data_IF_771435119397
#
_entry.id   IF_771435119397
#
_cell.length_a   1.000
_cell.length_b   1.000
_cell.length_c   1.000
_cell.angle_alpha   90.00
_cell.angle_beta   90.00
_cell.angle_gamma   90.00
#
_symmetry.space_group_name_H-M   'P 1'
#
loop_
_entity.id
_entity.type
_entity.pdbx_description
1 polymer ?
#
# COMPACT_ATOMS: atom_id res chain seq x y z
N UNK A 1 -7.81 5.21 -23.20
CA UNK A 1 -9.27 4.30 -22.85
C UNK A 1 -9.53 5.08 -21.47
N UNK A 2 -11.03 4.33 -21.13
CA UNK A 2 -12.01 4.81 -20.06
C UNK A 2 -11.89 3.26 -19.13
N UNK A 3 -10.72 3.23 -18.81
CA UNK A 3 -10.50 1.62 -18.31
C UNK A 3 -9.88 1.76 -16.62
N UNK A 4 -9.54 3.19 -15.86
CA UNK A 4 -9.48 3.41 -15.15
C UNK A 4 -10.97 3.58 -14.27
N UNK A 5 -10.26 3.25 -12.72
CA UNK A 5 -11.16 3.40 -11.89
C UNK A 5 -11.75 4.12 -11.25
N UNK A 6 -10.80 5.61 -11.44
CA UNK A 6 -11.71 6.90 -11.23
C UNK A 6 -13.03 7.02 -12.52
N UNK A 7 -12.68 7.19 -14.02
CA UNK A 7 -13.50 6.90 -14.78
C UNK A 7 -14.99 6.22 -14.50
N UNK A 8 -14.54 5.22 -14.17
CA UNK A 8 -16.15 3.99 -13.60
C UNK A 8 -16.52 4.69 -12.59
N UNK A 9 -15.70 5.60 -11.69
CA UNK A 9 -16.58 5.67 -10.74
C UNK A 9 -17.50 7.26 -10.82
N UNK A 10 -16.91 7.95 -11.80
CA UNK A 10 -17.76 9.12 -12.50
C UNK A 10 -18.85 8.70 -13.06
N UNK A 11 -18.84 7.71 -14.06
CA UNK A 11 -19.67 6.92 -14.73
C UNK A 11 -21.06 6.85 -13.85
N UNK A 12 -20.62 5.97 -12.71
CA UNK A 12 -21.59 5.28 -11.89
C UNK A 12 -22.14 6.45 -10.96
N UNK A 13 -21.07 7.33 -10.40
CA UNK A 13 -21.36 8.31 -9.13
C UNK A 13 -21.79 9.71 -9.88
N UNK A 14 -21.21 10.02 -10.73
CA UNK A 14 -21.35 11.59 -11.19
C UNK A 14 -20.16 12.16 -10.31
N UNK A 15 -19.84 13.30 -10.77
CA UNK A 15 -18.29 13.99 -10.35
C UNK A 15 -18.12 13.40 -8.59
N UNK A 16 -17.15 12.70 -9.07
CA UNK A 16 -16.59 12.07 -7.42
C UNK A 16 -14.75 12.98 -7.61
N UNK A 17 -14.22 13.22 -6.17
CA UNK A 17 -12.95 13.57 -5.78
C UNK A 17 -11.84 12.54 -5.40
N UNK A 18 -10.89 12.58 -5.83
CA UNK A 18 -9.76 11.30 -5.61
C UNK A 18 -8.86 11.95 -4.38
N UNK A 19 -8.87 11.04 -3.21
CA UNK A 19 -7.27 11.73 -2.40
C UNK A 19 -6.54 11.01 -2.19
N UNK A 20 -6.82 9.67 -2.69
CA UNK A 20 -5.23 9.08 -2.90
C UNK A 20 -5.46 7.56 -3.81
N UNK A 21 -4.30 7.38 -4.18
CA UNK A 21 -4.25 6.10 -5.67
C UNK A 21 -3.75 5.02 -4.95
N UNK A 22 -3.84 4.00 -5.58
CA UNK A 22 -3.46 2.58 -5.11
C UNK A 22 -2.32 2.44 -6.93
N UNK A 23 -1.54 1.97 -6.65
CA UNK A 23 -0.83 1.23 -7.97
C UNK A 23 -1.42 0.48 -8.52
N UNK A 24 -1.56 0.39 -9.76
CA UNK A 24 -2.08 -0.40 -10.69
C UNK A 24 -2.31 -1.51 -10.19
N UNK A 25 -1.30 -2.67 -9.69
CA UNK A 25 -1.51 -3.56 -9.52
C UNK A 25 -1.73 -4.07 -8.02
N UNK A 26 -2.06 -2.70 -7.28
CA UNK A 26 -2.32 -3.33 -5.73
C UNK A 26 -4.27 -3.29 -5.55
N UNK A 27 -4.31 -4.04 -5.04
CA UNK A 27 -6.18 -4.40 -4.36
C UNK A 27 -6.02 -3.65 -3.64
N UNK A 28 -7.60 -3.59 -3.28
CA UNK A 28 -8.02 -2.97 -1.87
C UNK A 28 -9.13 -1.96 -1.82
N UNK A 29 -8.77 -0.77 -0.73
CA UNK A 29 -9.38 0.32 -0.22
C UNK A 29 -8.82 1.32 -1.28
N UNK A 30 -9.74 1.94 -2.14
CA UNK A 30 -9.61 3.36 -2.58
C UNK A 30 -10.61 4.45 -2.15
N UNK A 31 -10.43 5.52 -1.60
CA UNK A 31 -11.35 6.33 -0.81
C UNK A 31 -11.69 7.59 -2.01
N UNK A 32 -12.75 7.47 -2.19
CA UNK A 32 -13.47 8.61 -3.32
C UNK A 32 -14.62 9.04 -2.38
N UNK A 33 -14.86 10.80 -2.29
CA UNK A 33 -16.04 11.15 -2.52
C UNK A 33 -16.36 12.06 -3.29
N UNK A 34 -18.04 12.18 -3.29
CA UNK A 34 -18.80 13.07 -3.83
C UNK A 34 -18.73 14.51 -3.18
N UNK A 35 -18.71 15.36 -4.21
CA UNK A 35 -18.15 16.82 -3.66
C UNK A 35 -19.48 17.10 -2.33
N UNK A 36 -18.95 17.90 -1.91
CA UNK A 36 -19.24 18.56 -0.33
C UNK A 36 -18.14 18.52 0.70
N UNK A 37 -19.07 19.24 1.86
CA UNK A 37 -17.94 19.64 2.75
C UNK A 37 -17.13 18.55 3.60
N UNK A 38 -17.41 17.54 3.42
CA UNK A 38 -16.07 16.38 3.70
C UNK A 38 -15.15 16.36 2.75
N UNK A 39 -15.52 17.08 1.81
CA UNK A 39 -13.73 17.27 0.75
C UNK A 39 -12.70 17.90 1.82
N UNK A 40 -13.08 19.16 2.84
CA UNK A 40 -12.17 19.93 2.97
C UNK A 40 -11.58 19.31 4.18
N UNK A 41 -12.74 18.85 4.98
CA UNK A 41 -11.96 17.48 6.30
C UNK A 41 -10.92 17.09 5.77
N UNK A 42 -11.35 15.67 4.55
CA UNK A 42 -10.49 14.92 4.14
C UNK A 42 -9.10 15.57 3.72
N UNK A 43 -9.44 16.59 2.71
CA UNK A 43 -8.01 17.45 2.49
C UNK A 43 -7.09 17.50 3.32
N UNK A 44 -7.78 18.33 4.57
CA UNK A 44 -7.03 18.58 5.76
C UNK A 44 -6.34 17.33 6.39
N UNK A 45 -6.82 16.13 6.77
CA UNK A 45 -6.82 14.79 7.24
C UNK A 45 -5.20 14.52 6.66
N UNK A 46 -5.41 14.81 4.70
CA UNK A 46 -4.52 13.77 4.16
C UNK A 46 -3.28 15.13 4.03
N UNK A 47 -3.01 16.05 4.06
CA UNK A 47 -2.27 17.08 4.22
C UNK A 47 -1.35 16.93 5.48
N UNK A 48 -2.19 16.97 6.39
CA UNK A 48 -1.18 16.65 7.99
C UNK A 48 -0.84 15.46 8.29
N UNK A 49 -1.09 14.80 7.14
CA UNK A 49 -0.68 13.09 7.53
C UNK A 49 -1.93 12.15 8.50
N UNK A 50 -2.58 12.40 8.98
CA UNK A 50 -3.62 12.14 10.15
C UNK A 50 -4.48 10.97 9.14
N UNK A 51 -4.61 10.74 8.18
CA UNK A 51 -5.61 9.53 7.51
C UNK A 51 -4.62 7.70 8.30
N UNK A 52 -4.90 7.49 8.87
CA UNK A 52 -3.67 5.66 9.57
C UNK A 52 -4.64 4.80 7.75
N UNK A 53 -3.59 4.60 7.64
CA UNK A 53 -3.61 3.73 6.38
C UNK A 53 -2.62 2.34 6.74
N UNK A 54 -3.69 0.99 6.58
CA UNK A 54 -2.74 -0.40 6.79
C UNK A 54 -3.26 -1.39 5.42
N UNK A 55 -1.75 -1.78 4.96
CA UNK A 55 -1.81 -2.63 4.14
C UNK A 55 -0.98 -3.79 4.56
N UNK A 56 -1.60 -4.97 3.89
CA UNK A 56 -1.15 -6.34 4.23
C UNK A 56 -0.50 -6.62 2.82
N UNK A 57 0.75 -7.53 3.07
CA UNK A 57 1.68 -7.82 2.06
C UNK A 57 1.98 -9.17 2.87
N UNK A 58 2.70 -10.37 1.18
CA UNK A 58 2.69 -11.35 1.30
C UNK A 58 4.67 -10.86 0.70
N UNK A 59 5.51 -11.09 1.61
CA UNK A 59 6.87 -10.61 1.04
C UNK A 59 7.92 -12.19 0.92
N UNK A 60 9.17 -12.10 0.38
CA UNK A 60 10.06 -12.91 0.23
C UNK A 60 10.93 -13.51 1.79
N UNK A 61 10.79 -14.57 2.44
CA UNK A 61 11.72 -14.80 3.93
C UNK A 61 12.96 -15.25 3.47
N UNK A 62 13.63 -14.32 2.29
CA UNK A 62 14.89 -15.22 1.70
C UNK A 62 16.39 -13.81 2.60
N UNK A 63 15.55 -12.93 3.34
CA UNK A 63 16.43 -12.06 4.45
C UNK A 63 15.82 -12.24 5.84
N UNK A 64 16.34 -12.01 6.69
CA UNK A 64 15.80 -11.81 8.16
C UNK A 64 15.42 -10.28 8.27
N UNK A 65 14.53 -10.03 8.81
CA UNK A 65 14.45 -8.90 9.38
C UNK A 65 13.85 -8.66 10.70
N UNK A 66 13.68 -7.63 11.48
CA UNK A 66 12.86 -7.40 12.96
C UNK A 66 11.39 -7.79 13.21
N UNK A 67 10.69 -8.37 13.89
CA UNK A 67 9.44 -8.85 14.55
C UNK A 67 8.73 -7.32 13.78
N UNK A 68 9.34 -6.41 13.87
CA UNK A 68 8.65 -4.87 14.03
C UNK A 68 9.93 -4.21 13.39
N UNK A 69 9.58 -2.72 12.87
CA UNK A 69 10.34 -1.83 12.39
C UNK A 69 10.29 -0.64 11.64
N UNK A 70 10.64 0.31 11.48
CA UNK A 70 10.47 2.13 10.95
C UNK A 70 12.21 1.64 9.28
N UNK A 71 10.86 2.05 8.79
CA UNK A 71 11.88 2.36 7.39
C UNK A 71 11.69 3.47 6.68
N UNK A 72 12.87 4.72 6.97
CA UNK A 72 13.03 5.50 6.29
C UNK A 72 14.29 5.44 5.25
N UNK A 73 13.46 6.09 3.87
CA UNK A 73 14.21 6.34 2.91
C UNK A 73 14.31 7.79 2.18
N UNK A 74 14.92 7.76 0.65
CA UNK A 74 14.55 8.70 0.56
C UNK A 74 14.26 8.00 -1.36
N UNK A 75 13.53 8.72 -1.72
CA UNK A 75 12.78 7.82 -2.79
C UNK A 75 12.79 9.69 -4.56
N UNK A 76 13.49 8.74 -5.57
CA UNK A 76 13.17 9.42 -6.94
C UNK A 76 12.65 8.37 -7.69
N UNK A 77 12.37 9.23 -8.82
CA UNK A 77 11.94 8.30 -10.29
C UNK A 77 13.57 7.84 -10.23
N UNK A 78 13.66 6.50 -11.17
CA UNK A 78 14.71 5.83 -11.76
C UNK A 78 14.87 6.59 -13.07
N UNK A 79 16.11 7.23 -13.21
CA UNK A 79 16.57 8.13 -14.49
C UNK A 79 16.36 7.73 -15.77
N UNK A 80 16.35 6.16 -16.01
CA UNK A 80 15.98 5.06 -17.07
C UNK A 80 14.44 4.51 -17.47
N UNK A 81 13.69 4.57 -16.08
CA UNK A 81 12.91 3.55 -15.84
C UNK A 81 11.78 4.60 -15.23
N UNK A 82 10.36 5.20 -16.77
CA UNK A 82 9.99 5.45 -16.23
C UNK A 82 9.23 5.25 -14.80
N UNK A 83 7.87 4.17 -14.91
CA UNK A 83 7.13 3.44 -13.78
C UNK A 83 8.31 2.83 -13.20
N UNK A 84 9.60 3.29 -12.56
CA UNK A 84 10.24 2.92 -11.15
C UNK A 84 10.78 3.87 -10.20
N UNK A 85 10.44 3.64 -9.23
CA UNK A 85 11.23 4.25 -7.90
C UNK A 85 12.38 3.83 -7.49
N UNK A 86 13.50 4.52 -7.14
CA UNK A 86 14.62 3.87 -6.55
C UNK A 86 14.97 4.76 -4.94
N UNK A 87 15.75 3.88 -4.17
CA UNK A 87 16.49 4.45 -2.95
C UNK A 87 17.78 5.20 -3.24
N UNK A 88 17.93 6.23 -3.03
CA UNK A 88 19.10 7.31 -2.94
C UNK A 88 19.42 7.45 -1.43
N UNK A 89 20.24 8.09 -1.09
CA UNK A 89 21.40 8.63 -0.36
C UNK A 89 21.07 9.82 -0.06
N UNK A 90 21.03 10.76 -1.13
CA UNK A 90 20.90 12.37 -1.11
C UNK A 90 20.00 12.59 -2.47
N UNK A 91 18.58 14.08 -1.66
CA UNK A 91 17.77 14.04 -2.75
C UNK A 91 16.81 13.50 -2.57
N UNK A 92 16.14 13.36 -3.52
CA UNK A 92 14.68 12.85 -3.34
C UNK A 92 13.57 12.99 -2.34
N UNK A 93 12.76 12.31 -2.05
CA UNK A 93 11.59 12.60 -1.78
C UNK A 93 11.77 12.11 -0.06
N UNK A 94 11.52 12.62 0.86
CA UNK A 94 11.63 11.32 2.20
C UNK A 94 10.02 10.42 1.82
N UNK A 95 10.18 9.24 2.49
CA UNK A 95 9.50 8.22 2.59
C UNK A 95 9.88 7.11 3.84
N UNK A 96 8.51 7.40 4.83
CA UNK A 96 8.53 6.53 5.83
C UNK A 96 7.35 5.52 5.88
N UNK A 97 7.57 4.39 6.45
CA UNK A 97 6.39 3.47 6.77
C UNK A 97 7.23 2.96 8.07
N UNK A 98 5.82 1.90 8.42
CA UNK A 98 5.69 0.88 9.94
C UNK A 98 5.81 -0.16 9.17
N UNK A 99 6.52 -1.36 10.11
CA UNK A 99 5.80 -2.52 9.73
C UNK A 99 6.12 -3.56 10.77
N UNK A 100 5.08 -4.52 11.12
CA UNK A 100 4.89 -5.58 11.80
C UNK A 100 4.90 -6.94 10.75
N UNK A 101 5.90 -8.13 11.44
CA UNK A 101 6.19 -9.38 10.76
C UNK A 101 4.89 -10.50 11.59
N UNK A 102 3.86 -10.72 10.88
CA UNK A 102 2.97 -11.04 11.76
C UNK A 102 3.21 -12.87 11.43
N UNK A 103 3.89 -13.48 10.61
CA UNK A 103 4.16 -14.57 10.76
C UNK A 103 5.14 -14.75 9.53
N UNK A 104 5.37 -16.09 9.65
CA UNK A 104 6.39 -16.77 8.57
C UNK A 104 5.84 -18.32 8.24
N UNK A 105 5.92 -18.61 7.28
CA UNK A 105 5.86 -20.02 6.87
C UNK A 105 6.07 -20.20 5.26
N UNK A 106 7.06 -21.16 4.68
CA UNK A 106 6.96 -21.79 3.76
C UNK A 106 7.86 -20.21 2.95
N UNK A 107 8.67 -19.98 3.19
CA UNK A 107 9.63 -19.10 2.45
C UNK A 107 9.23 -17.55 2.52
N UNK A 108 7.82 -17.27 3.29
CA UNK A 108 7.08 -16.13 3.27
C UNK A 108 6.85 -16.11 4.19
N UNK A 109 6.78 -14.55 4.34
CA UNK A 109 6.42 -13.22 5.53
C UNK A 109 5.34 -12.83 5.01
N UNK A 110 4.22 -12.49 6.08
CA UNK A 110 3.21 -12.13 6.25
C UNK A 110 3.49 -11.01 7.29
N UNK A 111 3.15 -10.05 6.57
CA UNK A 111 3.55 -8.48 6.92
C UNK A 111 2.19 -7.34 6.71
N UNK A 112 2.47 -7.02 8.03
CA UNK A 112 1.15 -5.69 7.84
C UNK A 112 2.15 -4.20 8.26
N UNK A 113 1.95 -3.68 7.38
CA UNK A 113 2.32 -2.27 6.48
C UNK A 113 1.65 -0.79 6.84
N UNK A 114 2.31 0.00 7.69
CA UNK A 114 1.48 1.52 7.88
C UNK A 114 2.43 2.65 6.87
N UNK A 115 2.41 2.79 6.07
CA UNK A 115 2.58 3.82 5.29
C UNK A 115 2.36 5.34 5.74
N UNK A 116 3.74 6.02 6.59
CA UNK A 116 3.12 7.19 7.36
C UNK A 116 3.56 8.79 6.21
N UNK A 117 4.30 8.11 5.08
CA UNK A 117 3.89 9.16 3.97
C UNK A 117 3.26 8.49 2.44
N UNK A 118 3.32 8.70 1.54
CA UNK A 118 2.19 8.31 0.53
C UNK A 118 3.21 8.38 -0.98
N UNK A 119 4.39 8.01 -1.15
CA UNK A 119 4.77 7.96 -2.27
C UNK A 119 4.79 7.07 -3.41
N UNK A 120 4.72 7.49 -4.29
CA UNK A 120 4.97 6.37 -5.53
C UNK A 120 5.49 4.55 -5.28
N UNK A 121 5.08 3.87 -5.12
CA UNK A 121 5.55 2.54 -5.30
C UNK A 121 6.48 2.37 -3.62
N UNK A 122 5.92 3.18 -2.87
CA UNK A 122 6.75 3.72 -1.81
C UNK A 122 6.89 2.12 -0.72
N UNK A 123 5.72 1.41 -0.36
CA UNK A 123 6.27 0.26 -0.18
C UNK A 123 6.50 -0.78 -0.74
N UNK A 124 6.61 -0.52 -1.63
CA UNK A 124 7.20 -1.75 -2.87
C UNK A 124 8.78 -1.78 -3.07
N UNK A 125 9.17 -0.62 -3.03
CA UNK A 125 10.44 -0.24 -3.46
C UNK A 125 11.34 -0.11 -1.86
N UNK A 126 10.54 0.14 -0.67
CA UNK A 126 10.93 -0.20 0.73
C UNK A 126 10.97 -1.59 1.24
N UNK A 127 10.39 -2.74 0.67
CA UNK A 127 10.28 -3.94 0.47
C UNK A 127 11.54 -4.93 0.35
N UNK A 128 11.62 -4.10 -0.86
CA UNK A 128 12.88 -4.89 -1.58
C UNK A 128 13.55 -4.09 -1.40
N UNK A 129 14.45 -2.47 -0.55
CA UNK A 129 15.31 -2.59 -0.31
C UNK A 129 15.57 -3.17 1.23
N UNK A 130 14.90 -3.46 2.02
CA UNK A 130 15.05 -4.50 3.08
C UNK A 130 15.61 -5.84 2.59
N UNK A 131 15.41 -6.54 1.62
CA UNK A 131 16.01 -7.58 1.14
C UNK A 131 15.20 -8.62 1.21
N UNK A 132 13.28 -8.11 1.22
CA UNK A 132 12.04 -8.91 1.86
C UNK A 132 11.60 -8.38 0.43
N UNK A 133 11.51 -8.13 -0.93
CA UNK A 133 10.58 -7.65 -2.18
C UNK A 133 9.28 -8.39 -1.70
N UNK A 134 7.86 -7.89 -1.93
CA UNK A 134 6.52 -8.60 -2.10
C UNK A 134 6.47 -9.59 -3.19
N UNK A 135 5.91 -10.03 -3.23
CA UNK A 135 5.65 -11.37 -3.99
C UNK A 135 4.54 -10.96 -4.95
N UNK A 136 4.82 -11.03 -6.20
CA UNK A 136 4.28 -11.20 -7.60
C UNK A 136 4.72 -9.48 -7.93
N UNK A 137 5.87 -8.63 -7.49
CA UNK A 137 6.10 -7.55 -7.21
C UNK A 137 7.15 -7.70 -8.74
N UNK A 138 6.67 -7.59 -10.11
CA UNK A 138 7.75 -7.51 -11.55
C UNK A 138 8.82 -6.08 -11.30
N UNK A 139 8.64 -5.58 -10.75
CA UNK A 139 9.40 -4.35 -10.52
C UNK A 139 10.55 -4.56 -9.98
N UNK A 140 10.53 -5.02 -8.79
CA UNK A 140 11.00 -4.84 -7.86
C UNK A 140 11.19 -6.32 -7.00
N UNK A 141 10.31 -7.43 -7.48
CA UNK A 141 11.01 -8.58 -6.84
C UNK A 141 12.30 -9.71 -7.86
N UNK A 142 13.28 -8.34 -7.77
CA UNK A 142 14.27 -9.59 -8.67
C UNK A 142 14.35 -10.43 -9.74
N UNK A 143 13.01 -9.94 -10.31
CA UNK A 143 13.11 -10.34 -11.56
C UNK A 143 12.20 -12.03 -11.84
N UNK A 144 11.75 -12.76 -10.75
CA UNK A 144 10.93 -13.57 -10.72
C UNK A 144 9.73 -13.43 -11.37
N UNK A 145 9.60 -14.08 -13.01
CA UNK A 145 8.26 -13.69 -13.61
C UNK A 145 7.52 -14.90 -13.17
N UNK A 146 7.19 -15.10 -12.10
CA UNK A 146 5.89 -15.39 -11.18
C UNK A 146 4.35 -15.93 -12.02
N UNK A 147 4.46 -15.15 -12.69
CA UNK A 147 2.55 -15.34 -13.32
C UNK A 147 1.92 -14.49 -12.35
N UNK A 148 2.19 -14.40 -11.23
CA UNK A 148 1.80 -14.01 -9.88
C UNK A 148 0.81 -12.87 -9.83
N UNK A 149 -0.11 -12.43 -9.07
CA UNK A 149 -0.16 -10.94 -9.12
C UNK A 149 0.26 -10.38 -8.06
N UNK A 150 0.75 -8.87 -7.85
CA UNK A 150 1.20 -8.26 -6.51
C UNK A 150 0.39 -8.86 -5.46
N UNK A 151 1.05 -8.97 -4.31
CA UNK A 151 0.71 -9.80 -3.16
C UNK A 151 0.94 -8.39 -1.89
N UNK A 152 0.08 -7.09 -2.44
CA UNK A 152 -0.11 -6.08 -1.44
C UNK A 152 -1.43 -5.48 -1.98
N UNK A 153 -1.72 -5.11 -1.01
CA UNK A 153 -3.50 -5.09 -0.04
C UNK A 153 -3.71 -4.05 0.64
N UNK A 154 -4.17 -2.66 0.10
CA UNK A 154 -4.81 -1.84 1.33
C UNK A 154 -6.17 -2.39 1.97
N UNK A 155 -5.57 -2.50 3.18
CA UNK A 155 -6.75 -3.63 3.83
C UNK A 155 -7.46 -2.54 4.76
N UNK A 156 -6.91 -1.63 5.58
CA UNK A 156 -7.83 -0.78 6.41
C UNK A 156 -7.12 1.08 6.01
N UNK A 157 -8.30 1.78 6.14
CA UNK A 157 -8.28 2.78 6.26
C UNK A 157 -9.34 3.12 7.54
N UNK A 158 -8.32 4.46 8.34
CA UNK A 158 -8.36 5.27 9.44
C UNK A 158 -8.52 6.15 9.13
N UNK A 159 -10.01 7.26 9.11
CA UNK A 159 -10.33 8.78 9.46
C UNK A 159 -10.35 8.99 10.84
N UNK A 160 -9.83 9.75 11.17
CA UNK A 160 -9.91 10.37 12.97
C UNK A 160 -10.68 11.47 12.89
N UNK A 161 -11.38 11.91 14.03
CA UNK A 161 -12.35 13.00 14.43
C UNK A 161 -11.30 13.74 13.76
N UNK A 162 -12.23 14.81 13.03
CA UNK A 162 -11.94 16.63 13.29
C UNK A 162 -13.26 17.21 12.71
N UNK A 163 -13.04 18.44 13.00
CA UNK A 163 -13.82 19.61 12.46
C UNK A 163 -15.41 19.40 12.12
N UNK A 164 -15.77 18.64 13.24
CA UNK A 164 -17.32 17.92 13.82
C UNK A 164 -17.26 16.51 13.07
N UNK A 165 -16.59 16.04 12.42
CA UNK A 165 -16.55 14.45 11.89
C UNK A 165 -16.20 13.48 12.75
N UNK A 166 -16.87 12.96 13.17
CA UNK A 166 -16.16 11.35 14.09
C UNK A 166 -15.44 10.46 13.27
N UNK A 167 -14.66 9.72 13.93
CA UNK A 167 -13.91 9.05 13.31
C UNK A 167 -14.22 7.70 12.73
N UNK A 168 -13.82 7.40 11.65
CA UNK A 168 -14.24 6.48 10.57
C UNK A 168 -13.10 5.61 10.66
N UNK A 169 -13.80 4.25 10.33
CA UNK A 169 -12.87 3.17 9.92
C UNK A 169 -13.40 2.41 9.04
N UNK A 170 -12.87 1.97 7.48
CA UNK A 170 -13.52 1.36 6.60
C UNK A 170 -12.29 0.23 6.46
N UNK A 171 -12.58 -1.31 5.97
CA UNK A 171 -11.99 -2.34 5.50
C UNK A 171 -12.25 -3.31 4.35
N UNK A 172 -11.35 -3.37 3.66
CA UNK A 172 -11.36 -4.28 2.35
C UNK A 172 -11.16 -6.18 2.88
N UNK A 173 -12.03 -6.71 2.57
CA UNK A 173 -11.15 -8.19 2.99
C UNK A 173 -9.99 -8.72 1.70
N UNK A 174 -9.53 -9.39 2.02
CA UNK A 174 -8.80 -10.08 0.98
C UNK A 174 -9.82 -10.85 -0.12
N UNK A 175 -9.40 -11.03 -1.19
CA UNK A 175 -9.94 -11.30 -2.38
C UNK A 175 -9.33 -13.09 -2.49
N UNK A 176 -9.68 -14.20 -2.90
CA UNK A 176 -9.20 -15.51 -3.20
C UNK A 176 -8.36 -15.98 -3.61
N UNK A 177 -8.00 -14.84 -4.66
CA UNK A 177 -6.88 -15.13 -5.13
C UNK A 177 -5.64 -14.19 -4.35
N UNK A 178 -5.72 -13.46 -3.23
CA UNK A 178 -4.50 -13.71 -2.59
C UNK A 178 -4.65 -14.71 -1.65
N UNK A 179 -5.79 -14.96 -0.89
CA UNK A 179 -5.94 -15.86 0.42
C UNK A 179 -5.07 -17.40 -0.18
N UNK A 180 -5.10 -17.60 -1.52
CA UNK A 180 -4.56 -18.63 -1.89
C UNK A 180 -3.51 -18.71 -2.03
N UNK A 181 -2.48 -17.85 -1.79
CA UNK A 181 -1.31 -17.84 -1.94
C UNK A 181 -0.46 -17.61 -0.33
N UNK A 182 -0.85 -17.21 0.52
CA UNK A 182 -0.89 -16.98 1.92
C UNK A 182 -0.95 -18.50 2.56
N UNK A 183 0.13 -19.16 3.28
CA UNK A 183 0.92 -20.32 3.65
C UNK A 183 -0.57 -20.80 4.50
N UNK A 184 -1.12 -21.55 4.42
CA UNK A 184 -1.99 -21.94 5.50
C UNK A 184 -1.58 -21.68 6.46
N UNK A 185 -0.81 -21.84 7.30
CA UNK A 185 -1.02 -21.82 8.90
C UNK A 185 -0.75 -19.81 9.33
N UNK A 186 -0.64 -19.16 7.71
CA UNK A 186 -0.58 -17.53 8.42
C UNK A 186 -1.74 -17.50 7.99
N UNK A 187 -3.04 -17.89 7.40
CA UNK A 187 -3.98 -17.23 7.67
C UNK A 187 -4.85 -17.31 8.63
N UNK A 188 -4.61 -17.56 9.71
CA UNK A 188 -5.31 -17.21 11.49
C UNK A 188 -4.74 -16.01 11.63
N UNK A 189 -3.63 -15.70 11.25
CA UNK A 189 -3.09 -14.29 11.64
C UNK A 189 -3.50 -13.29 10.77
N UNK A 190 -4.45 -13.58 9.54
CA UNK A 190 -5.10 -12.06 8.87
C UNK A 190 -6.25 -11.66 9.99
N UNK A 191 -6.16 -9.87 9.98
CA UNK A 191 -7.17 -9.09 10.88
C UNK A 191 -8.28 -9.24 10.54
#
# INVERSE_FOLDING_TARGET
>A
GKDNLLDLCIEKFGKVALFHRLDRDTSGLCLLTRPGEINAYLDKLFKQRRVVKEYLALVSSQKEIDAEGVIKTRLRPHPRRRDQMVVVGKGGFYAESRYEVLGESEGKKLIRIWPITGRSHQLRVQMSYLGVPIIGDRIYGGGEKTGLRLMLHAHKIELPAADGFETRSFSAPLGEDFKQLIPTSLINLLP
#
